data_IF_694953843033
#
_entry.id   IF_694953843033
#
_cell.length_a   1.000
_cell.length_b   1.000
_cell.length_c   1.000
_cell.angle_alpha   90.00
_cell.angle_beta   90.00
_cell.angle_gamma   90.00
#
_symmetry.space_group_name_H-M   'P 1'
#
loop_
_entity.id
_entity.type
_entity.pdbx_description
1 polymer ?
#
# COMPACT_ATOMS: atom_id res chain seq x y z
N UNK A 1 19.62 65.38 1.42
CA UNK A 1 19.91 63.99 1.58
C UNK A 1 18.54 63.50 1.74
N UNK A 2 18.62 62.49 0.76
CA UNK A 2 17.21 61.52 0.67
C UNK A 2 17.58 59.97 0.80
N UNK A 3 17.00 59.54 2.11
CA UNK A 3 17.09 58.38 2.49
C UNK A 3 16.42 57.34 1.82
N UNK A 4 16.56 56.08 1.24
CA UNK A 4 15.49 55.55 0.76
C UNK A 4 14.82 54.10 1.63
N UNK A 5 13.53 54.05 1.68
CA UNK A 5 12.44 53.44 2.45
C UNK A 5 13.07 51.94 2.10
N UNK A 6 13.31 50.60 2.69
CA UNK A 6 13.42 49.37 2.97
C UNK A 6 11.83 49.00 2.23
N UNK A 7 11.22 48.65 1.04
CA UNK A 7 10.24 47.67 0.75
C UNK A 7 10.72 46.48 0.67
N UNK A 8 11.18 45.52 2.57
CA UNK A 8 12.11 44.08 2.26
C UNK A 8 11.07 43.09 2.71
N UNK A 9 9.71 43.04 3.98
CA UNK A 9 9.16 42.50 4.48
C UNK A 9 8.06 41.44 3.59
N UNK A 10 7.46 41.79 2.57
CA UNK A 10 6.31 41.56 2.24
C UNK A 10 6.85 40.15 1.74
N UNK A 11 8.17 40.09 0.32
CA UNK A 11 8.38 39.27 -0.61
C UNK A 11 8.92 37.99 0.29
N UNK A 12 8.99 37.90 1.19
CA UNK A 12 9.91 36.65 2.48
C UNK A 12 8.31 35.81 2.54
N UNK A 13 7.30 36.22 2.97
CA UNK A 13 6.57 35.44 3.74
C UNK A 13 5.57 34.39 2.65
N UNK A 14 5.53 34.67 0.91
CA UNK A 14 4.64 34.50 0.24
C UNK A 14 5.82 32.64 -0.49
N UNK A 15 6.97 32.99 0.11
CA UNK A 15 7.40 31.71 -0.53
C UNK A 15 7.88 30.60 0.65
N UNK A 16 7.71 31.08 1.87
CA UNK A 16 7.29 30.00 2.96
C UNK A 16 6.00 29.44 2.82
N UNK A 17 5.00 29.44 2.35
CA UNK A 17 3.81 28.62 2.36
C UNK A 17 3.37 27.37 1.27
N UNK A 18 4.47 27.69 0.20
CA UNK A 18 4.57 26.74 -0.85
C UNK A 18 5.43 25.56 -0.69
N UNK A 19 6.05 25.38 1.08
CA UNK A 19 6.33 24.38 1.36
C UNK A 19 6.08 22.91 1.69
N UNK A 20 4.54 22.99 2.42
CA UNK A 20 4.12 22.45 3.04
C UNK A 20 3.62 21.08 2.19
N UNK A 21 3.36 21.04 1.10
CA UNK A 21 2.73 20.48 0.44
C UNK A 21 3.51 18.87 -0.37
N UNK A 22 5.09 18.79 -0.12
CA UNK A 22 6.00 17.42 -0.71
C UNK A 22 5.78 16.20 0.11
N UNK A 23 4.75 16.17 1.73
CA UNK A 23 5.26 15.07 2.19
C UNK A 23 4.05 13.71 1.71
N UNK A 24 2.79 14.65 0.92
CA UNK A 24 1.67 13.57 1.15
C UNK A 24 1.86 12.86 -1.02
N UNK A 25 3.34 12.97 -1.17
CA UNK A 25 3.12 12.57 -2.62
C UNK A 25 4.54 10.87 -1.97
N UNK A 26 3.97 9.94 -1.54
CA UNK A 26 4.48 9.00 -1.26
C UNK A 26 3.88 8.47 -2.42
N UNK A 27 4.43 8.42 -3.75
CA UNK A 27 4.02 7.44 -5.49
C UNK A 27 4.41 6.21 -4.36
N UNK A 28 3.63 5.27 -4.69
CA UNK A 28 3.51 4.08 -4.47
C UNK A 28 4.43 3.31 -5.50
N UNK A 29 5.63 2.36 -5.68
CA UNK A 29 5.80 1.73 -6.15
C UNK A 29 4.17 1.09 -6.77
N UNK A 30 3.93 0.45 -8.12
CA UNK A 30 2.86 -0.26 -8.29
C UNK A 30 3.18 -1.66 -7.70
N UNK A 31 2.28 -1.83 -7.06
CA UNK A 31 1.98 -3.27 -6.18
C UNK A 31 2.34 -4.37 -6.60
N UNK A 32 2.17 -4.20 -7.45
CA UNK A 32 2.67 -5.68 -8.27
C UNK A 32 3.71 -6.80 -8.39
N UNK A 33 4.80 -5.17 -8.43
CA UNK A 33 6.28 -5.54 -8.29
C UNK A 33 7.02 -6.06 -6.59
N UNK A 34 6.31 -5.96 -6.22
CA UNK A 34 6.81 -6.55 -4.77
C UNK A 34 6.98 -8.04 -4.99
N UNK A 35 6.17 -8.92 -5.02
CA UNK A 35 6.45 -10.62 -5.32
C UNK A 35 5.19 -11.13 -6.47
N UNK A 36 6.60 -11.87 -6.77
CA UNK A 36 6.38 -13.04 -8.17
C UNK A 36 5.31 -13.54 -8.02
N UNK A 37 4.57 -13.33 -8.94
CA UNK A 37 3.30 -14.64 -8.69
C UNK A 37 4.06 -16.37 -9.25
N UNK A 38 3.31 -17.42 -8.51
CA UNK A 38 3.59 -18.75 -8.45
C UNK A 38 3.69 -19.30 -9.77
N UNK A 39 5.24 -19.96 -9.99
CA UNK A 39 4.69 -20.58 -11.27
C UNK A 39 3.58 -21.51 -11.42
N UNK A 40 2.53 -21.59 -12.63
CA UNK A 40 1.76 -22.52 -12.69
C UNK A 40 0.79 -22.37 -12.03
N UNK A 41 0.17 -21.27 -10.98
CA UNK A 41 -0.31 -20.56 -10.43
C UNK A 41 -1.76 -20.58 -11.29
N UNK A 42 -3.32 -21.06 -10.99
CA UNK A 42 -4.43 -20.60 -11.36
C UNK A 42 -4.92 -19.28 -10.56
N UNK A 43 -5.33 -18.25 -11.06
CA UNK A 43 -6.10 -17.18 -10.79
C UNK A 43 -7.10 -17.34 -10.52
N UNK A 44 -7.75 -16.46 -9.06
CA UNK A 44 -9.15 -16.34 -8.67
C UNK A 44 -9.37 -14.92 -8.76
N UNK A 45 -10.57 -14.12 -8.93
CA UNK A 45 -10.36 -12.82 -8.34
C UNK A 45 -11.58 -12.83 -8.31
N UNK A 46 -12.14 -11.92 -6.81
CA UNK A 46 -13.08 -11.59 -6.46
C UNK A 46 -13.40 -10.23 -5.78
N UNK A 47 -14.08 -9.26 -5.96
CA UNK A 47 -14.71 -8.42 -4.84
C UNK A 47 -15.21 -8.37 -3.77
N UNK A 48 -14.74 -8.58 -2.71
CA UNK A 48 -15.55 -8.48 -1.68
C UNK A 48 -16.76 -7.18 -1.54
N UNK A 49 -17.52 -7.10 -0.30
CA UNK A 49 -18.44 -6.54 0.13
C UNK A 49 -18.22 -5.16 0.22
N UNK A 50 -16.86 -4.92 1.17
CA UNK A 50 -15.86 -3.81 1.04
C UNK A 50 -15.49 -3.21 0.09
N UNK A 51 -15.62 -3.60 -1.25
CA UNK A 51 -14.69 -3.31 -2.44
C UNK A 51 -13.75 -3.76 -2.64
N UNK A 52 -13.04 -4.14 -1.80
CA UNK A 52 -11.63 -4.51 -2.05
C UNK A 52 -11.61 -6.06 -2.94
N UNK A 53 -10.43 -6.13 -3.85
CA UNK A 53 -10.52 -7.31 -4.59
C UNK A 53 -8.98 -7.84 -3.98
N UNK A 54 -9.46 -9.25 -4.25
CA UNK A 54 -8.56 -10.13 -3.32
C UNK A 54 -8.35 -11.64 -4.72
N UNK A 55 -6.92 -11.32 -4.83
CA UNK A 55 -6.57 -12.67 -6.46
C UNK A 55 -6.41 -13.65 -5.18
N UNK A 56 -6.72 -15.24 -5.52
CA UNK A 56 -5.90 -15.85 -5.06
C UNK A 56 -5.30 -16.84 -6.09
N UNK A 57 -4.00 -16.67 -5.97
CA UNK A 57 -3.44 -18.01 -6.27
C UNK A 57 -2.83 -19.50 -5.85
N UNK A 58 -3.70 -20.13 -7.16
CA UNK A 58 -3.20 -21.53 -6.67
C UNK A 58 -2.41 -22.18 -7.42
N UNK A 59 -1.52 -23.41 -6.44
CA UNK A 59 -0.86 -24.16 -7.70
C UNK A 59 -0.96 -25.82 -7.49
N UNK A 60 -1.55 -26.52 -8.13
CA UNK A 60 -2.41 -27.99 -7.88
C UNK A 60 -3.31 -28.11 -7.04
N UNK A 61 -4.09 -26.69 -7.00
CA UNK A 61 -5.97 -26.64 -6.23
C UNK A 61 -5.06 -26.08 -4.62
N UNK A 62 -3.62 -26.42 -4.48
CA UNK A 62 -3.09 -25.74 -2.97
C UNK A 62 -3.05 -24.37 -3.10
N UNK A 63 -3.75 -23.49 -1.96
CA UNK A 63 -3.24 -22.13 -2.01
C UNK A 63 -1.95 -21.39 -1.86
N UNK A 64 -1.50 -20.42 -2.54
CA UNK A 64 0.00 -20.14 -2.59
C UNK A 64 0.21 -18.38 -2.24
N UNK A 65 -0.23 -18.07 -2.80
CA UNK A 65 -0.36 -16.22 -2.71
C UNK A 65 -1.77 -16.07 -2.50
N UNK A 66 -1.67 -14.54 -1.73
CA UNK A 66 -3.15 -13.93 -2.07
C UNK A 66 -2.69 -12.61 -1.89
N UNK A 67 -3.32 -11.55 -2.76
CA UNK A 67 -3.44 -10.47 -3.54
C UNK A 67 -4.72 -10.02 -3.37
N UNK A 68 -4.44 -8.74 -2.04
CA UNK A 68 -5.24 -7.79 -1.33
C UNK A 68 -5.10 -6.43 -2.03
N UNK A 69 -6.09 -5.79 -2.76
CA UNK A 69 -6.35 -4.57 -3.21
C UNK A 69 -7.19 -3.78 -2.64
N UNK A 70 -6.71 -3.34 -1.22
CA UNK A 70 -7.91 -2.74 -0.60
C UNK A 70 -8.63 -1.25 -1.35
N UNK A 71 -9.61 -0.58 -1.19
CA UNK A 71 -9.95 0.31 -1.69
C UNK A 71 -9.51 1.28 -1.23
N UNK A 72 -9.19 1.60 0.10
CA UNK A 72 -7.91 2.40 0.50
C UNK A 72 -6.58 1.81 1.10
N UNK A 73 -5.93 2.42 1.34
CA UNK A 73 -4.82 1.81 1.29
C UNK A 73 -3.87 0.51 0.75
N UNK A 74 -2.45 0.49 0.84
CA UNK A 74 -1.79 -0.01 0.09
C UNK A 74 -2.11 -1.60 -0.36
N UNK A 75 -1.61 -1.94 -1.43
CA UNK A 75 -1.92 -3.78 -1.94
C UNK A 75 -0.87 -3.85 -0.72
N UNK A 76 -1.13 -5.56 -0.19
CA UNK A 76 -0.57 -6.19 0.88
C UNK A 76 -0.61 -7.50 -0.16
N UNK A 77 0.50 -8.75 0.66
CA UNK A 77 0.57 -10.32 -0.22
C UNK A 77 0.30 -11.01 0.78
N UNK A 78 -0.06 -12.12 1.03
CA UNK A 78 0.14 -13.14 2.24
C UNK A 78 0.71 -14.34 1.19
N UNK A 79 1.72 -14.79 1.44
CA UNK A 79 2.39 -16.06 0.67
C UNK A 79 2.85 -17.15 1.69
N UNK A 80 1.89 -18.18 0.96
CA UNK A 80 2.63 -19.60 1.80
C UNK A 80 4.43 -20.01 1.37
N UNK A 81 4.68 -19.48 2.34
CA UNK A 81 6.57 -20.04 2.37
C UNK A 81 6.71 -21.37 2.66
N UNK A 82 6.21 -22.01 3.23
CA UNK A 82 6.61 -23.45 3.81
C UNK A 82 6.26 -24.36 2.91
N UNK A 83 4.94 -24.09 1.77
CA UNK A 83 4.51 -25.28 1.14
C UNK A 83 3.33 -26.11 2.23
N UNK A 84 2.68 -25.60 3.26
CA UNK A 84 1.79 -26.48 3.68
C UNK A 84 0.31 -26.17 3.10
N UNK A 85 0.15 -25.09 2.58
CA UNK A 85 -0.99 -24.66 1.70
C UNK A 85 -1.65 -24.08 2.72
N UNK A 86 -1.10 -23.52 4.00
CA UNK A 86 -2.03 -22.33 4.69
C UNK A 86 -1.11 -21.28 5.01
N UNK A 87 -1.69 -19.99 4.94
CA UNK A 87 -0.82 -18.76 5.07
C UNK A 87 -0.73 -18.75 6.25
N UNK A 88 0.25 -18.28 7.11
CA UNK A 88 1.13 -18.39 8.42
C UNK A 88 1.51 -17.11 8.38
N UNK A 89 1.27 -16.15 9.61
CA UNK A 89 1.75 -15.06 10.08
C UNK A 89 3.20 -14.91 10.12
N UNK A 90 3.45 -16.01 10.09
CA UNK A 90 5.30 -16.61 10.59
C UNK A 90 5.80 -16.44 9.59
N UNK A 91 5.34 -16.93 8.22
CA UNK A 91 5.67 -16.50 6.86
C UNK A 91 5.48 -15.49 6.00
N UNK A 92 5.83 -14.38 6.82
CA UNK A 92 5.98 -12.81 6.42
C UNK A 92 6.34 -11.99 7.87
N UNK A 93 7.61 -10.79 7.26
CA UNK A 93 7.37 -9.35 7.96
C UNK A 93 6.43 -8.80 7.69
N UNK A 94 5.19 -9.36 7.56
CA UNK A 94 3.67 -8.90 6.92
C UNK A 94 3.66 -7.56 8.59
N UNK A 95 3.71 -6.67 8.40
CA UNK A 95 2.81 -5.52 9.66
C UNK A 95 1.32 -5.94 9.64
N UNK A 96 1.36 -7.34 10.44
CA UNK A 96 0.36 -8.20 10.54
C UNK A 96 -0.38 -7.17 11.58
N UNK A 97 -1.15 -6.07 11.11
CA UNK A 97 -1.83 -5.28 11.76
C UNK A 97 -3.36 -6.05 11.56
N UNK A 98 -3.43 -6.70 12.83
CA UNK A 98 -4.53 -7.25 13.17
C UNK A 98 -5.69 -5.80 13.21
N UNK A 99 -6.82 -5.98 12.17
CA UNK A 99 -7.77 -4.79 12.23
C UNK A 99 -8.76 -5.45 12.46
N UNK A 100 -9.90 -5.72 13.78
CA UNK A 100 -11.20 -6.28 13.52
C UNK A 100 -12.01 -5.31 13.43
N UNK A 101 -12.73 -5.00 12.38
CA UNK A 101 -13.77 -4.20 11.65
C UNK A 101 -14.87 -3.79 12.19
N UNK A 102 -15.42 -5.55 12.88
CA UNK A 102 -16.65 -5.41 13.67
C UNK A 102 -16.48 -6.84 14.89
N UNK A 103 -17.07 -6.33 15.49
CA UNK A 103 -17.42 -7.53 16.77
C UNK A 103 -19.19 -7.06 17.18
N UNK A 104 -19.81 -8.37 17.20
CA UNK A 104 -20.97 -8.17 17.89
C UNK A 104 -20.75 -8.02 19.42
#
# INVERSE_FOLDING_TARGET
MRTPTPLLPFAAVLLAATGLAACASSGGAPADAAYAVPEGAVEVVRVQDNGDVVHEYRVQGQLRMVKVVPVRGPTYYLVDRNGDGRLSPEDGDVPATYYKLFGW
#
